data_IF_267763745973
#
_entry.id   IF_267763745973
#
_cell.length_a   1.000
_cell.length_b   1.000
_cell.length_c   1.000
_cell.angle_alpha   90.00
_cell.angle_beta   90.00
_cell.angle_gamma   90.00
#
_symmetry.space_group_name_H-M   'P 1'
#
loop_
_entity.id
_entity.type
_entity.pdbx_description
1 polymer ?
#
# COMPACT_ATOMS: atom_id res chain seq x y z
N UNK A 1 10.17 -21.37 -6.51
CA UNK A 1 8.41 -20.83 -6.67
C UNK A 1 8.55 -18.72 -6.70
N UNK A 2 8.65 -18.36 -7.63
CA UNK A 2 8.48 -16.90 -7.62
C UNK A 2 6.79 -16.71 -7.49
N UNK A 3 6.24 -16.21 -6.42
CA UNK A 3 4.62 -15.63 -6.90
C UNK A 3 4.95 -13.99 -7.45
N UNK A 4 4.64 -14.58 -8.72
CA UNK A 4 4.44 -13.36 -10.00
C UNK A 4 3.44 -12.37 -9.77
N UNK A 5 3.40 -11.20 -8.60
CA UNK A 5 2.83 -10.65 -8.38
C UNK A 5 2.58 -9.90 -9.79
N UNK A 6 1.24 -9.65 -10.82
CA UNK A 6 1.01 -9.00 -11.79
C UNK A 6 0.49 -7.62 -11.41
N UNK A 7 1.09 -6.55 -10.68
CA UNK A 7 0.13 -5.62 -10.65
C UNK A 7 0.87 -4.27 -11.62
N UNK A 8 -0.57 -4.20 -12.69
CA UNK A 8 -0.72 -3.04 -13.33
C UNK A 8 -0.90 -1.81 -12.64
N UNK A 9 0.02 -0.92 -12.39
CA UNK A 9 -0.34 -0.06 -11.79
C UNK A 9 -0.48 1.15 -12.53
N UNK A 10 -1.73 1.32 -13.22
CA UNK A 10 -2.34 1.77 -14.30
C UNK A 10 -3.45 1.52 -15.37
N UNK A 11 -4.01 0.04 -14.41
CA UNK A 11 -5.27 -0.35 -15.20
C UNK A 11 -6.21 -0.56 -14.08
N UNK A 12 -6.59 0.65 -13.47
CA UNK A 12 -8.31 0.17 -12.17
C UNK A 12 -8.37 -1.30 -11.35
N UNK A 13 -7.21 -0.97 -11.01
CA UNK A 13 -7.35 -2.42 -9.89
C UNK A 13 -8.41 -2.53 -8.79
N UNK A 14 -9.74 -3.24 -8.99
CA UNK A 14 -10.72 -3.15 -7.90
C UNK A 14 -10.11 -3.49 -6.83
N UNK A 15 -8.65 -3.95 -6.55
CA UNK A 15 -8.46 -4.62 -5.47
C UNK A 15 -7.74 -3.28 -4.50
N UNK A 16 -8.77 -3.83 -3.19
CA UNK A 16 -8.89 -2.56 -1.96
C UNK A 16 -7.61 -2.93 -1.19
N UNK A 17 -7.16 -1.35 -1.46
CA UNK A 17 -6.04 -1.09 -0.50
C UNK A 17 -5.63 -2.04 0.73
N UNK A 18 -6.55 -2.18 1.36
CA UNK A 18 -6.85 -2.40 3.04
C UNK A 18 -6.93 -4.21 3.18
N UNK A 19 -7.60 -3.98 2.39
CA UNK A 19 -8.96 -5.59 2.75
C UNK A 19 -8.08 -6.53 1.76
N UNK A 20 -7.43 -6.27 0.43
CA UNK A 20 -7.39 -7.19 -0.26
C UNK A 20 -5.73 -7.90 -0.14
N UNK A 21 -5.08 -9.31 -0.31
CA UNK A 21 -4.07 -9.25 -0.62
C UNK A 21 -2.94 -9.16 -1.45
N UNK A 22 -3.14 -8.02 -1.93
CA UNK A 22 -2.50 -7.57 -3.15
C UNK A 22 -0.67 -7.20 -2.79
N UNK A 23 -0.30 -7.13 -1.33
CA UNK A 23 1.34 -6.92 -1.40
C UNK A 23 1.53 -8.26 0.12
N UNK A 24 2.25 -9.03 -0.29
CA UNK A 24 2.63 -10.14 0.32
C UNK A 24 1.19 -11.27 0.44
N UNK A 25 1.50 -12.16 2.03
CA UNK A 25 0.49 -13.26 1.95
C UNK A 25 -0.61 -12.94 2.84
N UNK A 26 -0.82 -11.40 3.43
CA UNK A 26 -1.46 -11.13 4.00
C UNK A 26 -2.09 -9.42 3.92
N UNK A 27 -3.21 -9.53 3.61
CA UNK A 27 -4.11 -8.03 3.51
C UNK A 27 -3.47 -7.28 4.86
N UNK A 28 -3.12 -5.52 4.25
CA UNK A 28 -2.50 -4.67 4.91
C UNK A 28 -3.53 -4.05 6.47
N UNK A 29 -4.78 -4.47 6.25
CA UNK A 29 -5.28 -4.35 7.91
C UNK A 29 -4.84 -5.08 8.71
N UNK A 30 -4.68 -6.44 8.26
CA UNK A 30 -3.92 -7.43 9.52
C UNK A 30 -2.80 -7.17 9.86
N UNK A 31 -1.72 -6.41 9.57
CA UNK A 31 -0.82 -5.86 10.00
C UNK A 31 -0.65 -4.30 10.54
N UNK A 32 -1.41 -3.72 9.88
CA UNK A 32 -1.47 -2.42 10.77
C UNK A 32 -2.91 -1.98 10.53
N UNK A 33 -3.74 -2.63 11.81
CA UNK A 33 -4.79 -2.68 12.16
C UNK A 33 -5.32 -1.03 12.81
N UNK A 34 -4.23 -0.73 13.12
CA UNK A 34 -4.36 1.03 14.16
C UNK A 34 -4.11 2.04 12.77
N UNK A 35 -3.52 1.92 11.66
CA UNK A 35 -3.80 2.72 10.72
C UNK A 35 -4.70 2.50 9.63
N UNK A 36 -5.25 1.55 9.68
CA UNK A 36 -6.59 1.46 8.95
C UNK A 36 -7.58 1.52 9.85
N UNK A 37 -7.61 1.79 11.29
CA UNK A 37 -8.81 2.50 12.05
C UNK A 37 -8.73 3.76 11.81
N UNK A 38 -7.60 4.58 11.40
CA UNK A 38 -7.15 5.97 11.51
C UNK A 38 -7.52 6.66 9.79
N UNK A 39 -7.66 5.76 9.06
CA UNK A 39 -7.62 5.80 7.99
C UNK A 39 -9.12 5.98 7.27
N UNK A 40 -9.65 7.32 6.66
CA UNK A 40 -10.51 7.34 6.26
C UNK A 40 -11.16 6.63 5.28
N UNK A 41 -10.00 6.15 4.17
CA UNK A 41 -10.57 5.92 2.68
C UNK A 41 -9.83 4.10 2.69
N UNK A 42 -10.59 3.74 4.07
CA UNK A 42 -10.99 1.95 4.68
C UNK A 42 -11.03 0.90 2.95
N UNK A 43 -11.86 1.57 2.15
CA UNK A 43 -12.14 0.80 1.36
C UNK A 43 -12.24 1.46 -0.03
N UNK A 44 -10.83 1.99 -0.20
CA UNK A 44 -10.39 2.83 -1.33
C UNK A 44 -9.38 1.76 -2.15
N UNK A 45 -9.32 1.64 -3.39
CA UNK A 45 -9.12 0.84 -4.61
C UNK A 45 -7.08 1.56 -4.27
N UNK A 46 -6.90 0.84 -4.27
CA UNK A 46 -4.86 1.58 -4.44
C UNK A 46 -4.54 2.15 -5.27
N UNK A 47 -5.54 2.19 -6.68
CA UNK A 47 -6.05 3.02 -8.09
C UNK A 47 -6.25 4.49 -7.22
N UNK A 48 -7.28 4.43 -6.16
CA UNK A 48 -7.36 5.69 -5.38
C UNK A 48 -6.17 6.46 -4.80
N UNK A 49 -5.17 5.21 -4.17
CA UNK A 49 -4.77 5.43 -2.86
C UNK A 49 -3.03 5.99 -3.61
N UNK A 50 -2.97 5.30 -4.77
CA UNK A 50 -1.82 6.35 -5.57
C UNK A 50 -1.82 7.53 -6.40
N UNK A 51 -1.12 8.26 -5.93
CA UNK A 51 -1.18 9.41 -6.78
C UNK A 51 0.30 9.38 -8.04
N UNK A 52 0.79 7.86 -8.11
CA UNK A 52 2.18 8.12 -9.13
C UNK A 52 3.29 8.58 -8.62
N UNK A 53 3.04 10.07 -7.66
CA UNK A 53 4.34 10.32 -7.07
C UNK A 53 4.08 9.67 -5.79
N UNK A 54 3.34 9.10 -4.89
CA UNK A 54 3.25 8.52 -3.70
C UNK A 54 1.88 8.11 -3.21
N UNK A 55 1.60 7.72 -1.98
CA UNK A 55 0.42 7.40 -0.90
C UNK A 55 -0.04 8.04 -1.00
N UNK A 56 -1.00 8.45 -1.05
CA UNK A 56 -1.91 9.60 0.06
C UNK A 56 -3.06 8.67 0.61
N UNK A 57 -2.54 8.72 1.85
CA UNK A 57 -3.08 8.11 3.14
C UNK A 57 -3.84 9.27 4.03
N UNK A 58 -5.35 9.74 4.10
CA UNK A 58 -5.75 10.73 4.77
C UNK A 58 -6.27 9.81 6.14
N UNK A 59 -5.88 10.35 7.46
CA UNK A 59 -6.46 10.03 8.47
C UNK A 59 -7.11 10.85 9.28
N UNK A 60 -8.33 10.88 10.12
CA UNK A 60 -8.86 11.04 11.36
C UNK A 60 -8.57 11.76 11.95
N UNK A 61 -7.46 11.68 12.55
CA UNK A 61 -6.92 13.08 13.00
C UNK A 61 -5.36 12.94 13.09
N UNK A 62 -4.65 14.12 13.59
CA UNK A 62 -3.30 13.83 13.59
C UNK A 62 -2.59 12.67 14.43
N UNK A 63 -1.65 11.72 13.37
CA UNK A 63 -0.66 10.75 14.44
C UNK A 63 0.02 11.28 15.12
N UNK A 64 0.32 10.15 16.20
CA UNK A 64 1.32 10.18 17.46
C UNK A 64 2.61 9.33 16.83
N UNK A 65 3.42 9.92 17.46
CA UNK A 65 4.61 9.29 16.78
C UNK A 65 5.30 8.08 16.81
N UNK A 66 4.19 7.15 17.43
CA UNK A 66 4.45 5.86 17.07
C UNK A 66 3.52 5.27 15.86
N UNK A 67 2.51 5.98 15.59
CA UNK A 67 2.13 5.67 14.49
C UNK A 67 2.66 6.62 13.05
N UNK A 68 3.46 7.54 13.59
CA UNK A 68 3.91 8.03 12.11
C UNK A 68 5.04 7.08 11.93
N UNK A 69 6.08 6.12 13.02
CA UNK A 69 6.56 5.00 12.37
C UNK A 69 6.12 4.21 11.62
N UNK A 70 4.85 3.69 11.76
CA UNK A 70 3.97 2.63 11.24
C UNK A 70 3.47 2.88 10.00
N UNK A 71 3.41 4.59 9.78
CA UNK A 71 3.09 4.70 8.56
C UNK A 71 4.43 4.75 7.37
N UNK A 72 5.39 5.02 8.12
CA UNK A 72 7.16 5.03 7.02
C UNK A 72 7.21 3.78 7.10
N UNK A 73 7.36 2.56 7.88
CA UNK A 73 7.14 1.16 7.67
C UNK A 73 6.32 0.47 6.68
N UNK A 74 4.92 1.00 6.68
CA UNK A 74 4.10 1.36 5.31
C UNK A 74 4.47 1.49 4.48
N UNK A 75 4.66 2.91 4.06
CA UNK A 75 5.26 3.34 2.86
C UNK A 75 6.52 2.44 2.51
N UNK A 76 7.50 2.36 3.30
CA UNK A 76 8.68 1.33 2.92
C UNK A 76 8.11 0.60 2.33
N UNK A 77 7.52 -0.41 2.92
CA UNK A 77 7.09 -1.61 2.57
C UNK A 77 6.47 -1.97 0.80
N UNK A 78 5.43 -0.67 0.92
CA UNK A 78 4.90 -0.55 -0.66
C UNK A 78 6.38 0.21 -1.67
N UNK A 79 7.08 0.70 -1.34
CA UNK A 79 7.99 1.16 -2.11
C UNK A 79 9.41 -0.41 -2.52
N UNK A 80 9.29 -0.69 -1.32
CA UNK A 80 9.95 -2.21 -1.39
C UNK A 80 9.30 -3.10 -2.98
N UNK A 81 7.89 -3.30 -2.49
CA UNK A 81 7.02 -3.76 -3.62
C UNK A 81 6.82 -3.08 -4.93
N UNK A 82 7.25 -1.56 -5.58
CA UNK A 82 7.37 -0.86 -6.55
C UNK A 82 8.76 -1.05 -7.02
N UNK A 83 9.75 -1.33 -6.59
CA UNK A 83 11.26 -1.70 -6.65
C UNK A 83 11.12 -3.10 -7.37
N UNK A 84 10.27 -4.08 -6.77
CA UNK A 84 10.08 -5.04 -7.20
C UNK A 84 9.90 -5.84 -8.81
N UNK A 85 9.16 -4.39 -9.20
CA UNK A 85 8.82 -4.44 -10.84
C UNK A 85 9.94 -3.79 -11.46
N UNK A 86 11.16 -3.28 -10.88
CA UNK A 86 12.07 -2.22 -11.94
C UNK A 86 12.86 -3.21 -12.15
N UNK A 87 13.08 -4.42 -12.04
CA UNK A 87 13.99 -5.29 -12.72
C UNK A 87 13.34 -5.92 -14.10
N UNK A 88 13.28 -4.71 -14.39
CA UNK A 88 13.21 -5.13 -16.24
C UNK A 88 13.47 -3.64 -16.80
N UNK A 89 14.72 -3.62 -17.62
CA UNK A 89 15.54 -4.05 -18.53
C UNK A 89 17.21 -2.90 -17.98
N UNK A 90 18.21 -3.45 -17.63
CA UNK A 90 19.46 -2.68 -17.81
C UNK A 90 19.70 -1.78 -19.29
N UNK A 91 19.51 -0.83 -19.14
CA UNK A 91 19.72 -0.26 -21.20
C UNK A 91 20.95 -1.08 -21.82
#
# INVERSE_FOLDING_TARGET
MKAKVNFKVGGGSKDSFWNDNWIGQAPLKQQYLDLFNLCLQQQATIAKMWTGQGWNLNFRRHLSDWELGRVAALKSTMAAFNNLKEERIPC
#
